data_IF_653773287798
#
_entry.id   IF_653773287798
#
_cell.length_a   1.000
_cell.length_b   1.000
_cell.length_c   1.000
_cell.angle_alpha   90.00
_cell.angle_beta   90.00
_cell.angle_gamma   90.00
#
_symmetry.space_group_name_H-M   'P 1'
#
loop_
_entity.id
_entity.type
_entity.pdbx_description
1 polymer ?
#
# COMPACT_ATOMS: atom_id res chain seq x y z
N UNK A 1 -21.62 -14.13 -2.76
CA UNK A 1 -20.36 -13.34 -3.26
C UNK A 1 -20.17 -11.81 -1.68
N UNK A 2 -18.95 -12.35 -1.25
CA UNK A 2 -18.33 -11.56 -0.31
C UNK A 2 -18.33 -10.57 -0.26
N UNK A 3 -18.19 -9.33 0.30
CA UNK A 3 -18.45 -7.73 -0.22
C UNK A 3 -16.81 -7.33 -0.48
N UNK A 4 -15.64 -7.84 0.11
CA UNK A 4 -14.52 -7.81 0.13
C UNK A 4 -13.99 -8.38 -1.08
N UNK A 5 -14.61 -9.74 -1.20
CA UNK A 5 -14.01 -10.42 -2.86
C UNK A 5 -14.79 -9.70 -4.27
N UNK A 6 -16.30 -9.29 -3.57
CA UNK A 6 -16.64 -8.82 -5.13
C UNK A 6 -16.02 -7.35 -5.39
N UNK A 7 -16.07 -6.15 -4.43
CA UNK A 7 -15.48 -4.81 -4.77
C UNK A 7 -13.77 -5.27 -5.17
N UNK A 8 -12.79 -6.04 -5.16
CA UNK A 8 -12.00 -6.17 -5.60
C UNK A 8 -11.96 -6.88 -6.57
N UNK A 9 -12.61 -7.67 -7.06
CA UNK A 9 -12.79 -8.77 -8.07
C UNK A 9 -13.65 -8.18 -9.47
N UNK A 10 -14.60 -7.49 -9.38
CA UNK A 10 -14.68 -6.20 -10.17
C UNK A 10 -13.78 -4.97 -10.49
N UNK A 11 -13.27 -4.55 -9.94
CA UNK A 11 -12.09 -3.62 -10.46
C UNK A 11 -11.46 -4.23 -10.84
N UNK A 12 -10.84 -5.41 -10.47
CA UNK A 12 -9.84 -6.48 -11.38
C UNK A 12 -10.02 -7.07 -12.65
N UNK A 13 -11.22 -7.44 -12.70
CA UNK A 13 -12.60 -7.41 -14.13
C UNK A 13 -12.54 -6.73 -14.90
N UNK A 14 -13.16 -5.60 -14.28
CA UNK A 14 -13.00 -4.52 -15.36
C UNK A 14 -11.65 -3.71 -16.34
N UNK A 15 -10.15 -3.96 -15.40
CA UNK A 15 -9.05 -4.19 -15.78
C UNK A 15 -8.48 -5.39 -16.38
N UNK A 16 -9.21 -5.93 -16.61
CA UNK A 16 -9.11 -7.69 -17.53
C UNK A 16 -9.33 -7.20 -18.66
N UNK A 17 -10.85 -6.76 -18.61
CA UNK A 17 -11.55 -6.60 -19.63
C UNK A 17 -11.14 -5.07 -20.42
N UNK A 18 -10.37 -4.44 -19.49
CA UNK A 18 -9.65 -3.11 -20.63
C UNK A 18 -8.42 -3.29 -21.44
N UNK A 19 -7.48 -4.80 -21.02
CA UNK A 19 -6.74 -5.12 -21.53
C UNK A 19 -7.03 -6.12 -22.77
N UNK A 20 -7.88 -6.93 -22.59
CA UNK A 20 -8.45 -7.97 -23.41
C UNK A 20 -9.06 -7.16 -25.01
N UNK A 21 -9.22 -5.78 -24.40
CA UNK A 21 -10.09 -5.03 -25.47
C UNK A 21 -8.69 -4.84 -26.67
N UNK A 22 -7.63 -4.77 -26.23
CA UNK A 22 -6.18 -3.92 -26.61
C UNK A 22 -5.26 -5.56 -27.41
N UNK A 23 -5.91 -6.80 -26.92
CA UNK A 23 -5.79 -8.15 -27.37
C UNK A 23 -5.28 -8.44 -28.99
N UNK A 24 -6.39 -8.09 -29.72
CA UNK A 24 -7.19 -7.38 -30.68
C UNK A 24 -6.44 -6.93 -31.64
N UNK A 25 -5.75 -6.18 -30.99
CA UNK A 25 -4.91 -4.64 -31.82
C UNK A 25 -3.41 -5.05 -31.88
N UNK A 26 -2.91 -5.70 -31.32
CA UNK A 26 -1.45 -6.22 -31.16
C UNK A 26 -1.59 -8.17 -31.69
N UNK A 27 -2.52 -8.53 -32.00
CA UNK A 27 -2.63 -9.38 -32.41
C UNK A 27 -3.04 -9.61 -34.20
N UNK A 28 -1.24 -9.32 -34.85
CA UNK A 28 -1.13 -9.26 -36.24
C UNK A 28 -1.93 -10.50 -36.71
N UNK A 29 -2.23 -10.68 -38.09
CA UNK A 29 -2.85 -11.67 -38.93
C UNK A 29 -2.71 -13.42 -38.33
N UNK A 30 -3.08 -14.36 -38.34
CA UNK A 30 -3.62 -15.34 -37.44
C UNK A 30 -2.28 -16.31 -38.28
N UNK A 31 -1.34 -16.92 -37.67
CA UNK A 31 -0.58 -18.48 -38.21
C UNK A 31 0.35 -17.93 -39.19
N UNK A 32 1.29 -18.32 -38.92
CA UNK A 32 2.31 -19.22 -39.88
C UNK A 32 3.35 -19.85 -39.01
N UNK A 33 3.28 -21.53 -39.66
CA UNK A 33 3.93 -22.28 -38.82
C UNK A 33 4.97 -21.78 -38.42
N UNK A 34 5.67 -22.49 -37.32
CA UNK A 34 7.37 -22.39 -36.90
C UNK A 34 8.45 -23.24 -37.57
N UNK A 35 9.03 -22.37 -38.59
CA UNK A 35 10.31 -22.77 -39.19
C UNK A 35 11.61 -22.84 -38.07
N UNK A 36 11.93 -23.90 -37.73
CA UNK A 36 13.30 -23.99 -36.91
C UNK A 36 14.35 -23.40 -38.17
N UNK A 37 15.14 -22.48 -37.09
CA UNK A 37 16.13 -21.71 -37.25
C UNK A 37 17.62 -22.41 -37.43
N UNK A 38 18.63 -22.35 -37.91
CA UNK A 38 19.85 -23.21 -37.81
C UNK A 38 20.78 -22.66 -37.21
N UNK A 39 21.48 -23.19 -36.01
CA UNK A 39 22.54 -22.95 -35.16
C UNK A 39 23.63 -22.19 -35.42
N UNK A 40 23.24 -21.43 -36.54
CA UNK A 40 24.54 -20.59 -37.09
C UNK A 40 24.57 -19.34 -36.40
N UNK A 41 23.81 -18.61 -35.65
CA UNK A 41 23.84 -17.51 -34.88
C UNK A 41 24.47 -17.45 -33.95
N UNK A 42 24.82 -18.32 -33.04
CA UNK A 42 24.92 -18.09 -31.45
C UNK A 42 26.42 -18.03 -31.20
N UNK A 43 27.37 -18.52 -32.40
CA UNK A 43 28.72 -17.48 -32.63
C UNK A 43 29.23 -16.50 -32.32
N UNK A 44 28.39 -16.15 -33.36
CA UNK A 44 28.46 -14.73 -33.79
C UNK A 44 28.71 -13.22 -32.16
N UNK A 45 27.45 -13.76 -31.60
CA UNK A 45 26.79 -13.50 -30.29
C UNK A 45 28.03 -13.22 -29.26
N UNK A 46 28.44 -14.41 -29.37
CA UNK A 46 29.47 -14.88 -28.14
C UNK A 46 30.93 -13.72 -28.31
N UNK A 47 31.28 -13.87 -29.91
CA UNK A 47 32.61 -13.10 -30.46
C UNK A 47 32.64 -11.81 -29.57
N UNK A 48 31.70 -11.45 -29.91
CA UNK A 48 30.89 -9.52 -29.99
C UNK A 48 30.90 -9.31 -28.25
N UNK A 49 30.57 -9.84 -27.21
CA UNK A 49 30.46 -9.91 -26.08
C UNK A 49 32.03 -10.32 -25.02
N UNK A 50 33.17 -11.05 -26.04
CA UNK A 50 33.96 -11.05 -25.63
C UNK A 50 35.27 -10.25 -26.02
N UNK A 51 34.76 -9.04 -26.92
CA UNK A 51 35.76 -7.99 -27.39
C UNK A 51 35.00 -6.87 -26.61
N UNK A 52 33.99 -6.66 -26.27
CA UNK A 52 33.16 -5.69 -25.49
C UNK A 52 33.89 -5.63 -24.16
N UNK A 53 34.18 -6.47 -23.28
CA UNK A 53 34.90 -7.02 -22.23
C UNK A 53 36.32 -6.61 -22.20
N UNK A 54 36.90 -6.86 -23.28
CA UNK A 54 38.35 -6.73 -23.12
C UNK A 54 38.72 -5.80 -23.27
N UNK A 55 37.57 -4.39 -23.79
CA UNK A 55 37.86 -2.98 -24.51
C UNK A 55 37.46 -2.29 -22.84
N UNK A 56 36.46 -2.85 -21.84
CA UNK A 56 36.26 -2.67 -20.57
C UNK A 56 37.35 -2.57 -20.06
N UNK A 57 38.18 -3.84 -19.73
CA UNK A 57 39.37 -3.98 -19.04
C UNK A 57 40.73 -2.83 -19.05
N UNK A 58 40.84 -2.32 -20.40
CA UNK A 58 41.75 -1.90 -21.07
C UNK A 58 41.13 -0.08 -20.64
N UNK A 59 40.01 0.09 -20.67
CA UNK A 59 39.70 1.67 -20.07
C UNK A 59 39.78 1.88 -18.64
N UNK A 60 39.83 0.46 -17.93
CA UNK A 60 39.71 0.84 -16.56
C UNK A 60 41.39 1.05 -16.28
N UNK A 61 42.14 1.38 -16.82
CA UNK A 61 43.89 1.59 -16.16
C UNK A 61 44.15 3.00 -16.57
N UNK A 62 43.34 4.08 -16.77
CA UNK A 62 44.18 5.29 -17.29
C UNK A 62 43.00 6.33 -16.76
N UNK A 63 43.29 6.39 -15.39
CA UNK A 63 42.52 7.17 -14.87
C UNK A 63 43.12 7.26 -13.20
N UNK A 64 44.46 7.78 -12.71
CA UNK A 64 45.24 7.50 -12.09
C UNK A 64 46.64 8.76 -11.68
N UNK A 65 45.88 10.03 -11.90
CA UNK A 65 46.72 10.96 -11.36
C UNK A 65 46.29 12.56 -11.03
N UNK A 66 45.80 13.02 -10.15
CA UNK A 66 47.17 13.87 -9.46
C UNK A 66 46.02 14.20 -8.12
N UNK A 67 46.56 13.81 -6.61
CA UNK A 67 46.38 14.76 -5.37
C UNK A 67 47.36 15.72 -5.33
N UNK A 68 46.40 16.53 -4.35
CA UNK A 68 47.03 17.73 -4.17
C UNK A 68 46.09 18.20 -2.70
N UNK A 69 46.84 18.02 -1.81
CA UNK A 69 46.77 19.28 -0.87
C UNK A 69 47.85 19.51 0.08
N UNK A 70 48.29 20.97 1.35
CA UNK A 70 47.35 21.38 1.70
C UNK A 70 47.78 23.08 1.50
N UNK A 71 47.53 23.73 2.35
CA UNK A 71 47.54 25.04 3.27
C UNK A 71 47.13 26.17 2.48
N UNK A 72 46.44 27.48 2.90
CA UNK A 72 46.73 28.26 4.20
C UNK A 72 45.19 29.19 4.17
N UNK A 73 45.50 30.06 4.98
CA UNK A 73 44.91 31.09 5.22
C UNK A 73 43.28 31.55 6.40
N UNK A 74 43.38 31.27 7.60
CA UNK A 74 42.49 31.96 8.43
C UNK A 74 41.76 33.31 8.18
N UNK A 75 40.49 33.97 8.37
CA UNK A 75 40.58 35.18 8.76
C UNK A 75 39.28 34.89 9.67
N UNK A 76 39.24 35.60 10.77
CA UNK A 76 37.78 35.67 11.58
C UNK A 76 36.85 36.48 11.14
N UNK A 77 35.16 36.60 11.33
CA UNK A 77 35.05 37.38 11.67
C UNK A 77 33.45 36.77 12.20
N UNK A 78 33.37 37.34 13.47
CA UNK A 78 31.98 37.65 14.17
C UNK A 78 31.44 38.91 13.58
N UNK A 79 30.22 39.04 13.39
CA UNK A 79 29.38 39.98 14.80
C UNK A 79 27.71 39.38 14.78
N UNK A 80 27.69 39.24 16.22
CA UNK A 80 27.39 40.23 17.15
C UNK A 80 25.56 39.98 17.00
N UNK A 81 25.24 39.42 18.34
CA UNK A 81 24.01 39.20 18.72
C UNK A 81 23.42 40.64 19.03
N UNK A 82 22.11 40.99 18.53
CA UNK A 82 21.51 42.26 18.75
C UNK A 82 19.96 41.69 18.63
N UNK A 83 19.55 41.80 20.34
CA UNK A 83 18.11 41.48 20.68
C UNK A 83 17.57 42.75 20.03
N UNK A 84 16.84 42.05 19.13
CA UNK A 84 15.10 43.39 19.07
C UNK A 84 14.27 42.80 19.33
N UNK A 85 13.66 43.71 20.35
CA UNK A 85 12.64 43.41 21.38
C UNK A 85 11.03 42.85 20.37
N UNK A 86 10.85 42.18 21.30
CA UNK A 86 9.28 41.17 20.72
C UNK A 86 8.09 42.10 21.18
N UNK A 87 7.90 42.74 19.98
CA UNK A 87 6.60 43.15 20.48
C UNK A 87 5.12 42.02 21.54
N UNK A 88 4.59 41.92 21.85
CA UNK A 88 3.12 41.16 22.28
C UNK A 88 2.12 41.24 21.29
N UNK A 89 1.58 40.15 20.65
CA UNK A 89 0.28 40.18 20.19
C UNK A 89 0.28 39.36 18.82
N UNK A 90 0.08 38.10 18.49
CA UNK A 90 -0.33 37.04 18.31
C UNK A 90 0.27 35.87 18.53
N UNK A 91 -0.25 34.89 19.07
CA UNK A 91 0.21 33.53 19.16
C UNK A 91 0.62 32.83 17.95
N UNK A 92 1.51 32.72 17.10
CA UNK A 92 1.92 32.42 16.32
C UNK A 92 2.27 30.88 16.57
N UNK A 93 0.75 30.13 15.78
CA UNK A 93 0.86 28.52 16.02
C UNK A 93 2.62 27.95 16.17
N UNK A 94 2.81 27.35 17.17
CA UNK A 94 4.41 26.86 17.28
C UNK A 94 4.67 25.87 16.23
N UNK A 95 5.51 25.78 15.44
CA UNK A 95 6.39 25.87 14.16
C UNK A 95 6.09 23.59 14.34
N UNK A 96 5.99 23.67 15.97
CA UNK A 96 5.58 21.80 15.45
C UNK A 96 4.17 21.68 15.03
N UNK A 97 3.29 22.65 15.30
CA UNK A 97 1.88 22.14 14.94
C UNK A 97 1.23 22.10 13.90
N UNK A 98 2.22 23.34 13.10
CA UNK A 98 2.34 23.61 11.70
C UNK A 98 2.58 22.34 10.80
N UNK A 99 3.97 21.92 11.13
CA UNK A 99 4.65 20.57 10.75
C UNK A 99 3.49 19.40 10.80
N UNK A 100 3.38 19.43 11.93
CA UNK A 100 2.07 18.13 12.22
C UNK A 100 0.42 18.29 11.51
N UNK A 101 0.37 20.01 11.38
CA UNK A 101 -0.49 19.74 10.17
C UNK A 101 -0.27 19.16 8.81
N UNK A 102 0.91 20.08 8.21
CA UNK A 102 1.41 19.77 7.08
C UNK A 102 1.59 18.44 6.85
N UNK A 103 1.89 17.51 7.74
CA UNK A 103 2.59 15.86 7.95
C UNK A 103 0.94 15.27 6.80
N UNK A 104 -0.09 15.49 8.44
CA UNK A 104 -1.38 15.29 8.51
C UNK A 104 -2.22 15.61 6.68
N UNK A 105 -2.16 16.46 6.33
CA UNK A 105 -2.69 16.83 4.90
C UNK A 105 -1.72 15.95 3.47
N UNK A 106 -0.44 16.36 3.87
CA UNK A 106 0.70 14.98 3.53
C UNK A 106 -0.32 13.77 3.70
N UNK A 107 -0.10 13.27 4.54
CA UNK A 107 -0.92 11.54 4.42
C UNK A 107 -2.54 11.60 4.07
N UNK A 108 -3.30 12.64 4.20
CA UNK A 108 -4.68 12.73 3.50
C UNK A 108 -4.51 12.72 2.15
N UNK A 109 -3.59 13.50 0.91
CA UNK A 109 -3.09 12.98 0.02
C UNK A 109 -2.93 12.39 -0.59
N UNK A 110 -2.25 11.37 -0.11
CA UNK A 110 -1.40 9.69 -0.15
C UNK A 110 -2.92 8.90 -0.16
N UNK A 111 -3.77 9.09 1.03
CA UNK A 111 -4.40 8.28 1.20
C UNK A 111 -5.50 8.30 -0.13
N UNK A 112 -5.89 9.57 -0.29
CA UNK A 112 -6.87 9.76 -1.14
C UNK A 112 -6.89 9.24 -2.52
N UNK A 113 -5.05 8.81 -3.18
CA UNK A 113 -4.44 8.46 -4.20
C UNK A 113 -5.04 7.25 -4.33
N UNK A 114 -4.78 6.59 -3.05
CA UNK A 114 -4.39 5.03 -2.73
C UNK A 114 -5.48 4.51 -2.83
N UNK A 115 -6.51 5.13 -2.15
CA UNK A 115 -7.74 4.31 -2.65
C UNK A 115 -8.31 4.37 -3.89
N UNK A 116 -8.30 5.43 -4.93
CA UNK A 116 -8.24 5.52 -6.18
C UNK A 116 -8.16 4.50 -6.82
N UNK A 117 -6.49 3.72 -6.72
CA UNK A 117 -5.85 2.85 -7.11
C UNK A 117 -6.66 1.66 -6.82
N UNK A 118 -7.20 1.38 -5.15
CA UNK A 118 -7.60 0.60 -4.93
C UNK A 118 -8.99 0.35 -5.60
N UNK A 119 -9.85 1.45 -5.75
CA UNK A 119 -11.14 1.46 -6.58
C UNK A 119 -11.06 0.84 -7.82
N UNK A 120 -10.39 1.04 -8.90
CA UNK A 120 -9.82 0.84 -10.02
C UNK A 120 -9.06 -0.78 -9.73
N UNK A 121 -8.79 -1.42 -8.83
CA UNK A 121 -8.28 -2.65 -8.83
C UNK A 121 -6.72 -2.74 -9.01
N UNK A 122 -6.25 -1.44 -8.84
CA UNK A 122 -4.45 -1.55 -9.46
C UNK A 122 -4.18 -1.47 -7.44
N UNK A 123 -4.41 -2.93 -7.02
CA UNK A 123 -3.72 -2.96 -5.86
C UNK A 123 -2.47 -2.66 -4.78
N UNK A 124 -1.41 -3.40 -6.30
CA UNK A 124 0.01 -2.84 -5.53
C UNK A 124 0.29 -1.34 -5.57
N UNK A 125 -0.28 -0.44 -6.43
CA UNK A 125 0.14 0.66 -6.31
C UNK A 125 -0.36 1.67 -4.92
N UNK A 126 -2.09 1.00 -4.91
CA UNK A 126 -2.63 1.19 -3.56
C UNK A 126 -1.73 0.86 -2.23
N UNK A 127 -1.09 -0.33 -2.29
CA UNK A 127 -0.43 -1.00 -1.16
C UNK A 127 0.56 -0.09 -1.17
N UNK A 128 1.21 0.47 -1.83
CA UNK A 128 2.16 1.46 -1.64
C UNK A 128 2.03 2.65 -1.66
N UNK A 129 1.32 3.34 -1.50
CA UNK A 129 0.56 4.21 -1.46
C UNK A 129 0.01 4.16 0.13
N UNK A 130 -1.10 3.63 0.34
CA UNK A 130 -0.88 3.53 1.85
C UNK A 130 0.05 3.49 2.88
N UNK A 131 1.10 2.85 2.17
CA UNK A 131 2.40 2.42 3.38
C UNK A 131 3.08 3.63 3.66
N UNK A 132 3.11 4.61 2.00
CA UNK A 132 3.68 5.95 2.61
C UNK A 132 2.90 7.12 3.49
N UNK A 133 1.57 6.64 2.73
CA UNK A 133 0.48 7.64 3.91
C UNK A 133 1.15 7.18 5.48
N UNK A 134 0.99 6.00 5.73
CA UNK A 134 1.40 5.60 6.94
C UNK A 134 2.81 5.74 7.50
N UNK A 135 3.82 5.87 6.64
CA UNK A 135 5.06 6.35 7.10
C UNK A 135 5.21 8.23 7.60
N UNK A 136 4.21 8.94 6.91
CA UNK A 136 3.62 10.45 7.25
C UNK A 136 2.62 10.01 8.54
N UNK A 137 1.86 9.51 8.44
CA UNK A 137 1.07 9.65 9.80
C UNK A 137 0.56 8.07 10.04
N UNK A 138 1.69 7.36 11.20
CA UNK A 138 1.57 5.97 11.56
C UNK A 138 0.46 5.38 12.25
N UNK A 139 -0.84 6.77 12.69
CA UNK A 139 -2.12 6.61 12.77
C UNK A 139 -3.25 7.00 11.77
N UNK A 140 -3.05 6.76 10.77
CA UNK A 140 -4.02 7.00 9.62
C UNK A 140 -5.19 6.10 9.79
N UNK A 141 -5.95 5.75 10.54
CA UNK A 141 -6.75 4.69 10.47
C UNK A 141 -7.52 3.97 9.44
N UNK A 142 -8.26 5.18 8.36
CA UNK A 142 -8.40 4.48 6.85
C UNK A 142 -7.50 3.95 6.09
N UNK A 143 -5.77 4.38 5.97
CA UNK A 143 -5.36 3.76 5.34
C UNK A 143 -4.90 2.38 6.18
N UNK A 144 -4.49 1.73 7.37
CA UNK A 144 -4.66 1.10 8.23
C UNK A 144 -5.48 -0.07 7.69
N UNK A 145 -7.06 0.66 7.78
CA UNK A 145 -8.08 -0.54 7.28
C UNK A 145 -8.02 -0.77 5.73
N UNK A 146 -7.51 -0.25 5.33
CA UNK A 146 -7.67 -0.40 3.47
C UNK A 146 -6.23 -1.46 3.46
N UNK A 147 -5.57 -1.01 4.15
CA UNK A 147 -3.89 -1.94 3.80
C UNK A 147 -4.43 -3.25 4.59
N UNK A 148 -4.96 -3.57 5.37
CA UNK A 148 -5.59 -5.22 6.05
C UNK A 148 -6.01 -5.28 4.88
N UNK A 149 -7.26 -5.01 3.81
CA UNK A 149 -8.01 -5.46 3.50
C UNK A 149 -7.16 -5.71 2.42
N UNK A 150 -6.43 -5.30 1.80
CA UNK A 150 -5.03 -5.75 0.66
C UNK A 150 -4.16 -6.74 0.93
N UNK A 151 -3.97 -6.79 2.18
CA UNK A 151 -3.39 -8.33 3.18
C UNK A 151 -4.39 -9.48 3.02
N UNK A 152 -6.15 -9.24 3.63
CA UNK A 152 -7.02 -10.08 3.30
C UNK A 152 -6.55 -10.94 2.08
N UNK A 153 -6.68 -10.07 1.15
CA UNK A 153 -7.07 -10.60 -0.39
C UNK A 153 -5.70 -11.44 -0.50
N UNK A 154 -4.42 -10.83 -0.13
CA UNK A 154 -2.96 -11.57 -0.67
C UNK A 154 -3.28 -12.67 0.08
N UNK A 155 -4.20 -13.13 0.96
CA UNK A 155 -3.96 -14.24 2.08
C UNK A 155 -2.98 -13.55 3.30
N UNK A 156 -2.27 -12.75 3.60
CA UNK A 156 -1.50 -12.58 4.52
C UNK A 156 -2.16 -12.20 5.91
N UNK A 157 -2.68 -12.98 6.29
CA UNK A 157 -3.64 -12.86 7.05
C UNK A 157 -2.98 -12.37 8.85
N UNK A 158 -1.60 -12.37 8.53
CA UNK A 158 -0.75 -12.08 10.01
C UNK A 158 -0.31 -10.26 10.02
N UNK A 159 -0.41 -10.03 8.49
CA UNK A 159 0.04 -8.79 8.66
C UNK A 159 -1.73 -7.84 8.67
N UNK A 160 -2.47 -8.26 7.80
CA UNK A 160 -3.99 -7.93 7.92
C UNK A 160 -4.56 -7.90 9.87
N UNK A 161 -4.46 -8.93 9.98
CA UNK A 161 -4.55 -8.75 11.41
C UNK A 161 -3.77 -7.22 11.99
N UNK A 162 -2.45 -7.38 11.94
CA UNK A 162 -2.13 -6.50 12.89
C UNK A 162 -2.64 -4.91 12.05
N UNK A 163 -2.66 -4.73 11.09
CA UNK A 163 -2.84 -3.39 10.40
C UNK A 163 -4.45 -2.81 11.05
N UNK A 164 -5.37 -4.08 11.04
CA UNK A 164 -6.61 -3.62 11.15
C UNK A 164 -6.83 -3.61 12.87
N UNK A 165 -6.01 -4.53 13.50
CA UNK A 165 -6.18 -4.18 15.25
C UNK A 165 -5.51 -2.53 15.51
N UNK A 166 -4.59 -2.33 14.88
CA UNK A 166 -3.95 -1.04 15.13
C UNK A 166 -5.06 -0.13 14.44
N UNK A 167 -5.75 0.17 13.36
CA UNK A 167 -6.65 0.71 13.18
C UNK A 167 -7.97 0.74 13.89
N UNK A 168 -8.61 0.05 14.74
CA UNK A 168 -9.37 -0.40 15.23
C UNK A 168 -9.23 0.45 16.91
N UNK A 169 -7.52 0.01 17.85
CA UNK A 169 -6.97 1.39 18.44
C UNK A 169 -6.79 2.58 17.94
N UNK A 170 -6.69 2.25 17.07
CA UNK A 170 -7.00 4.17 16.67
C UNK A 170 -7.92 5.34 16.67
N UNK A 171 -8.89 3.97 16.00
CA UNK A 171 -10.34 4.62 16.42
C UNK A 171 -11.30 3.66 16.54
N UNK A 172 -11.27 3.59 18.31
CA UNK A 172 -12.72 2.67 18.19
C UNK A 172 -13.95 2.70 18.23
N UNK A 173 -14.50 3.82 17.81
CA UNK A 173 -15.71 4.33 17.45
C UNK A 173 -15.56 3.99 15.79
N UNK A 174 -15.19 3.47 15.44
CA UNK A 174 -15.15 3.16 13.94
C UNK A 174 -14.92 1.78 13.59
N UNK A 175 -16.66 1.32 12.80
CA UNK A 175 -17.14 -0.31 12.75
C UNK A 175 -16.20 -1.17 11.51
N UNK A 176 -15.71 -0.43 10.86
CA UNK A 176 -15.20 -0.92 9.21
C UNK A 176 -13.66 -2.20 10.04
N UNK A 177 -12.82 -1.58 10.62
CA UNK A 177 -12.14 -2.49 11.62
C UNK A 177 -12.75 -3.72 12.52
N UNK A 178 -13.30 -3.61 12.95
CA UNK A 178 -13.92 -4.88 13.74
C UNK A 178 -14.71 -5.68 12.71
N UNK A 179 -15.66 -5.04 12.27
CA UNK A 179 -15.97 -5.85 10.66
C UNK A 179 -14.85 -6.82 10.25
N UNK A 180 -13.94 -5.88 9.48
CA UNK A 180 -12.74 -6.94 8.84
C UNK A 180 -11.80 -7.48 9.49
N UNK A 181 -11.88 -7.32 10.93
CA UNK A 181 -11.22 -8.40 11.55
C UNK A 181 -12.64 -9.73 11.62
N UNK A 182 -13.73 -9.53 11.92
CA UNK A 182 -14.46 -10.56 11.60
C UNK A 182 -14.82 -11.65 10.47
N UNK A 183 -14.23 -10.73 9.18
CA UNK A 183 -14.40 -11.82 8.15
C UNK A 183 -12.88 -12.13 8.10
N UNK A 184 -11.71 -11.63 8.79
CA UNK A 184 -10.31 -12.35 8.79
C UNK A 184 -10.24 -13.63 9.18
N UNK A 185 -11.23 -13.56 10.58
CA UNK A 185 -10.78 -14.39 11.62
C UNK A 185 -12.11 -15.97 11.43
N UNK A 186 -13.51 -15.45 10.35
CA UNK A 186 -13.76 -16.72 9.90
C UNK A 186 -13.61 -17.27 8.81
N UNK A 187 -12.48 -16.49 7.80
CA UNK A 187 -11.80 -16.80 6.96
C UNK A 187 -11.00 -18.05 7.38
N UNK A 188 -10.13 -17.23 8.79
CA UNK A 188 -8.98 -18.59 9.56
C UNK A 188 -9.35 -19.35 9.92
N UNK A 189 -11.12 -19.90 10.08
CA UNK A 189 -11.86 -20.51 11.08
C UNK A 189 -11.73 -20.11 12.51
N UNK A 190 -11.03 -19.32 12.75
CA UNK A 190 -11.55 -18.78 14.13
C UNK A 190 -12.69 -17.81 14.88
N UNK A 191 -13.38 -18.95 15.27
CA UNK A 191 -15.35 -18.97 15.09
C UNK A 191 -15.24 -17.56 16.07
N UNK A 192 -14.60 -18.19 17.84
CA UNK A 192 -15.05 -17.27 18.53
C UNK A 192 -14.71 -16.07 18.44
N UNK A 193 -12.72 -15.59 18.24
CA UNK A 193 -12.82 -14.20 17.89
C UNK A 193 -13.86 -13.60 16.70
N UNK A 194 -13.88 -14.18 15.78
CA UNK A 194 -14.67 -13.84 14.53
C UNK A 194 -16.17 -12.97 15.04
N UNK A 195 -16.82 -13.84 15.72
CA UNK A 195 -17.79 -13.41 16.70
C UNK A 195 -17.72 -12.32 17.69
N UNK A 196 -16.73 -11.92 18.33
CA UNK A 196 -16.30 -10.98 19.22
C UNK A 196 -16.26 -9.95 18.16
N UNK A 197 -15.63 -9.97 17.10
CA UNK A 197 -15.59 -8.54 16.24
C UNK A 197 -16.63 -8.30 15.77
N UNK A 198 -17.60 -9.07 14.88
CA UNK A 198 -18.57 -8.55 14.50
C UNK A 198 -19.95 -7.84 15.51
N UNK A 199 -19.87 -8.72 17.03
CA UNK A 199 -20.35 -8.34 18.10
C UNK A 199 -20.58 -6.28 17.79
N UNK A 200 -18.77 -6.46 18.19
CA UNK A 200 -18.12 -4.88 18.29
C UNK A 200 -18.35 -4.35 17.07
N UNK A 201 -18.55 -4.52 16.10
CA UNK A 201 -18.76 -3.96 14.66
C UNK A 201 -20.37 -3.35 14.82
N UNK A 202 -21.09 -3.94 14.87
CA UNK A 202 -22.54 -3.96 15.37
C UNK A 202 -23.25 -3.49 16.26
N UNK A 203 -22.46 -3.41 17.43
CA UNK A 203 -22.63 -2.07 18.68
C UNK A 203 -22.33 -0.90 18.41
N UNK A 204 -21.50 -0.74 17.34
CA UNK A 204 -21.06 0.55 16.97
C UNK A 204 -21.89 1.49 15.89
N UNK A 205 -21.95 0.30 14.60
CA UNK A 205 -22.78 0.39 13.61
C UNK A 205 -23.88 -0.92 13.45
N UNK A 206 -25.16 -0.24 13.95
CA UNK A 206 -26.31 -1.51 13.87
C UNK A 206 -26.41 -1.85 12.42
N UNK A 207 -26.56 -1.20 11.45
CA UNK A 207 -26.14 -1.64 10.05
C UNK A 207 -25.71 -2.70 9.62
N UNK A 208 -24.39 -2.91 9.98
CA UNK A 208 -23.81 -4.29 9.99
C UNK A 208 -24.41 -5.34 9.97
N UNK A 209 -25.15 -5.51 10.99
CA UNK A 209 -26.04 -6.65 11.19
C UNK A 209 -26.90 -6.85 10.02
N UNK A 210 -27.07 -6.25 8.98
CA UNK A 210 -28.09 -6.34 7.77
C UNK A 210 -26.87 -6.60 6.78
N UNK A 211 -25.33 -6.52 6.89
CA UNK A 211 -24.82 -6.73 5.74
C UNK A 211 -24.23 -8.45 6.31
N UNK A 212 -23.72 -8.23 7.76
CA UNK A 212 -23.26 -9.50 7.96
C UNK A 212 -24.30 -11.16 7.63
N UNK A 213 -25.54 -11.04 7.60
CA UNK A 213 -26.82 -11.22 7.50
C UNK A 213 -26.37 -11.94 6.11
N UNK A 214 -25.48 -11.45 5.11
CA UNK A 214 -25.68 -11.89 3.68
C UNK A 214 -24.10 -12.03 3.29
N UNK A 215 -23.30 -11.22 3.74
CA UNK A 215 -21.83 -11.64 3.78
C UNK A 215 -21.27 -13.36 3.89
N UNK A 216 -21.14 -13.64 2.63
CA UNK A 216 -20.34 -15.10 2.61
C UNK A 216 -19.22 -15.02 2.69
N UNK A 217 -18.24 -14.13 3.28
CA UNK A 217 -17.13 -14.32 4.26
C UNK A 217 -17.24 -14.78 5.67
N UNK A 218 -18.48 -14.47 6.07
CA UNK A 218 -18.77 -14.88 7.74
C UNK A 218 -19.95 -16.15 7.55
N UNK A 219 -19.80 -16.62 6.28
CA UNK A 219 -20.55 -17.40 6.16
C UNK A 219 -19.93 -19.01 7.50
N UNK A 220 -18.83 -19.12 7.48
CA UNK A 220 -18.06 -19.98 8.55
C UNK A 220 -18.52 -19.83 9.86
N UNK A 221 -19.16 -18.59 10.51
CA UNK A 221 -19.93 -18.10 11.78
C UNK A 221 -21.11 -18.67 11.50
N UNK A 222 -22.05 -19.00 10.84
CA UNK A 222 -23.28 -19.29 10.77
C UNK A 222 -23.96 -20.72 11.38
N UNK A 223 -24.47 -20.80 11.90
CA UNK A 223 -25.16 -21.95 12.90
C UNK A 223 -24.32 -21.73 14.51
N UNK A 224 -23.61 -20.81 14.72
CA UNK A 224 -23.54 -20.78 15.98
C UNK A 224 -24.53 -19.63 16.58
N UNK A 225 -24.97 -20.51 18.01
CA UNK A 225 -26.06 -19.43 18.40
C UNK A 225 -25.91 -17.75 18.56
N UNK A 226 -24.96 -17.52 18.70
CA UNK A 226 -24.61 -16.29 19.38
C UNK A 226 -24.38 -15.28 17.94
N UNK A 227 -23.92 -15.78 16.98
CA UNK A 227 -23.91 -15.14 15.76
C UNK A 227 -25.68 -14.99 15.25
N UNK A 228 -26.20 -16.07 14.72
CA UNK A 228 -27.52 -16.63 14.67
C UNK A 228 -28.22 -15.02 14.96
N UNK A 229 -28.28 -15.12 16.95
CA UNK A 229 -29.05 -14.25 17.30
C UNK A 229 -28.92 -12.41 17.09
N UNK A 230 -27.18 -12.65 16.92
CA UNK A 230 -27.17 -10.73 16.53
C UNK A 230 -27.42 -10.60 15.00
N UNK A 231 -28.24 -11.44 14.09
CA UNK A 231 -27.90 -11.08 12.78
C UNK A 231 -29.78 -10.84 12.76
N UNK A 232 -30.64 -11.84 13.32
CA UNK A 232 -32.44 -11.80 13.57
C UNK A 232 -32.61 -10.83 14.02
N UNK A 233 -32.00 -9.88 14.92
CA UNK A 233 -32.46 -8.63 15.36
C UNK A 233 -32.39 -7.49 13.96
#
# INVERSE_FOLDING_TARGET
MSYIHKALNKAQRDKDKQFQQYEGVLAGPAERKVHRFPVAGRRRLLIFGVVCLLAFVSYSWFDSGKRHSPETGGTKHKPNTQAAEVKPGVPVPAKKAILKNKAAKDAKVLYKRARAFHRTGRLDNARRLYQEALKVDPAYAEALNNLGVIYIHDKNYEAARNSLEKAARVNPGWADPYYNLACLYALMGKIKPGILQIKKACSINPEVKKWAREDADLNNLRGNPEFEALIKE
#
